data_IF_708869181567
#
_entry.id   IF_708869181567
#
_cell.length_a   1.000
_cell.length_b   1.000
_cell.length_c   1.000
_cell.angle_alpha   90.00
_cell.angle_beta   90.00
_cell.angle_gamma   90.00
#
_symmetry.space_group_name_H-M   'P 1'
#
loop_
_entity.id
_entity.type
_entity.pdbx_description
1 polymer ?
#
# COMPACT_ATOMS: atom_id res chain seq x y z
N UNK A 1 11.68 0.77 19.00
CA UNK A 1 11.99 -1.07 18.85
C UNK A 1 10.65 -1.90 18.78
N UNK A 2 10.78 -2.22 17.76
CA UNK A 2 9.58 -3.24 17.65
C UNK A 2 9.83 -4.49 17.82
N UNK A 3 8.67 -4.99 18.58
CA UNK A 3 8.67 -6.44 18.70
C UNK A 3 7.29 -7.67 17.59
N UNK A 4 8.09 -8.66 17.53
CA UNK A 4 6.97 -9.27 17.31
C UNK A 4 5.81 -9.14 17.77
N UNK A 5 4.44 -9.15 16.81
CA UNK A 5 3.04 -8.95 17.31
C UNK A 5 2.71 -7.61 16.93
N UNK A 6 3.50 -6.48 17.21
CA UNK A 6 3.54 -5.35 17.61
C UNK A 6 3.10 -4.95 15.58
N UNK A 7 1.90 -3.61 16.14
CA UNK A 7 1.04 -3.05 14.92
C UNK A 7 2.21 -1.73 14.11
N UNK A 8 2.66 -1.63 12.82
CA UNK A 8 2.77 -0.18 12.83
C UNK A 8 1.99 0.92 12.16
N UNK A 9 1.98 2.53 12.44
CA UNK A 9 1.07 3.15 12.71
C UNK A 9 0.44 3.10 11.66
N UNK A 10 -0.85 3.37 11.64
CA UNK A 10 -1.87 3.38 10.34
C UNK A 10 -1.28 4.41 9.55
N UNK A 11 -1.56 4.47 8.10
CA UNK A 11 -1.83 5.55 7.45
C UNK A 11 -3.13 5.67 6.57
N UNK A 12 -3.39 6.29 6.66
CA UNK A 12 -4.99 6.77 6.63
C UNK A 12 -4.44 7.63 4.79
N UNK A 13 -5.64 7.00 4.02
CA UNK A 13 -5.43 7.79 3.00
C UNK A 13 -6.71 8.58 2.64
N UNK A 14 -6.71 10.18 2.58
CA UNK A 14 -7.73 11.26 1.79
C UNK A 14 -8.69 10.14 0.90
N UNK A 15 -10.07 10.53 0.55
CA UNK A 15 -11.00 9.56 -0.28
C UNK A 15 -10.40 9.27 -2.08
N UNK A 16 -10.43 8.64 -2.15
CA UNK A 16 -9.34 8.47 -3.76
C UNK A 16 -10.88 9.29 -4.75
N UNK A 17 -9.96 10.38 -5.69
CA UNK A 17 -10.38 11.12 -6.16
C UNK A 17 -9.85 11.33 -7.72
N UNK A 18 -10.83 11.43 -8.54
CA UNK A 18 -10.66 11.69 -9.58
C UNK A 18 -9.46 12.31 -10.29
N UNK A 19 -8.85 13.25 -9.82
CA UNK A 19 -7.53 14.39 -9.88
C UNK A 19 -6.45 13.63 -9.22
N UNK A 20 -6.80 12.70 -8.09
CA UNK A 20 -5.78 11.90 -7.99
C UNK A 20 -5.73 10.66 -8.80
N UNK A 21 -6.17 9.83 -9.34
CA UNK A 21 -5.68 9.47 -10.72
C UNK A 21 -5.63 9.87 -11.67
N UNK A 22 -6.04 10.76 -12.13
CA UNK A 22 -5.47 11.38 -13.41
C UNK A 22 -3.92 11.66 -13.04
N UNK A 23 -3.72 12.37 -11.98
CA UNK A 23 -2.22 12.67 -11.57
C UNK A 23 -1.52 11.59 -11.67
N UNK A 24 -2.23 10.65 -11.13
CA UNK A 24 -1.23 9.02 -11.28
C UNK A 24 -1.18 8.56 -12.18
N UNK A 25 -2.09 8.64 -13.42
CA UNK A 25 -1.96 8.30 -14.64
C UNK A 25 -1.21 9.01 -15.14
N UNK A 26 -0.93 10.07 -15.01
CA UNK A 26 -0.08 11.18 -16.16
C UNK A 26 1.73 10.20 -15.42
N UNK A 27 1.55 10.05 -14.05
CA UNK A 27 3.12 9.81 -13.70
C UNK A 27 3.55 8.38 -13.16
N UNK A 28 2.73 7.60 -13.98
CA UNK A 28 3.09 5.90 -13.89
C UNK A 28 2.85 5.67 -15.26
N UNK A 29 2.25 6.27 -16.23
CA UNK A 29 2.03 5.97 -18.00
C UNK A 29 0.90 5.20 -17.86
N UNK A 30 0.17 5.16 -16.84
CA UNK A 30 -1.24 3.82 -16.93
C UNK A 30 -2.07 4.88 -17.51
N UNK A 31 -2.28 4.99 -18.83
CA UNK A 31 -3.46 5.78 -19.39
C UNK A 31 -5.26 4.71 -19.53
N UNK A 32 -4.89 3.45 -19.09
CA UNK A 32 -6.02 2.90 -19.10
C UNK A 32 -7.36 3.31 -18.86
N UNK A 33 -8.21 3.79 -19.77
CA UNK A 33 -9.59 4.43 -19.46
C UNK A 33 -10.31 4.33 -18.36
N UNK A 34 -10.35 2.75 -18.04
CA UNK A 34 -10.94 2.21 -16.50
C UNK A 34 -11.00 3.46 -15.73
N UNK A 35 -10.00 4.09 -15.40
CA UNK A 35 -9.20 4.89 -14.14
C UNK A 35 -9.50 6.46 -14.74
N UNK A 36 -9.75 6.87 -15.80
CA UNK A 36 -9.57 7.91 -16.33
C UNK A 36 -10.74 8.77 -16.72
N UNK A 37 -11.92 7.77 -17.54
CA UNK A 37 -13.35 8.09 -18.12
C UNK A 37 -14.05 7.20 -17.75
N UNK A 38 -15.13 8.30 -17.22
CA UNK A 38 -16.18 7.97 -16.46
C UNK A 38 -16.97 6.75 -17.08
N UNK A 39 -17.64 7.45 -18.44
CA UNK A 39 -18.41 6.77 -19.62
C UNK A 39 -17.71 5.23 -20.08
N UNK A 40 -16.74 5.28 -19.94
CA UNK A 40 -15.90 4.46 -20.70
C UNK A 40 -15.84 3.43 -19.28
N UNK A 41 -15.57 3.67 -18.20
CA UNK A 41 -15.39 3.08 -17.14
C UNK A 41 -17.32 2.04 -17.00
N UNK A 42 -18.12 3.20 -16.99
CA UNK A 42 -19.38 2.38 -16.89
C UNK A 42 -20.21 1.64 -18.51
N UNK A 43 -19.63 1.87 -19.30
CA UNK A 43 -19.60 0.91 -20.41
C UNK A 43 -19.21 -0.25 -20.24
N UNK A 44 -18.15 -0.54 -19.63
CA UNK A 44 -17.44 -2.18 -19.20
C UNK A 44 -18.05 -2.32 -18.16
N UNK A 45 -19.07 -2.10 -17.90
CA UNK A 45 -20.03 -2.76 -16.40
C UNK A 45 -19.27 -2.50 -15.08
N UNK A 46 -18.45 -0.80 -15.11
CA UNK A 46 -18.03 -0.40 -13.66
C UNK A 46 -18.94 0.44 -13.23
N UNK A 47 -19.25 0.74 -12.16
CA UNK A 47 -20.23 1.80 -11.59
C UNK A 47 -19.73 2.90 -11.47
N UNK A 48 -17.73 3.24 -11.77
CA UNK A 48 -17.72 4.43 -12.04
C UNK A 48 -15.85 4.20 -12.47
N UNK A 49 -15.01 5.17 -12.79
CA UNK A 49 -13.57 4.95 -12.86
C UNK A 49 -13.15 4.08 -11.34
N UNK A 50 -12.35 3.19 -11.49
CA UNK A 50 -11.60 2.55 -10.29
C UNK A 50 -10.34 3.02 -10.01
N UNK A 51 -9.42 2.92 -8.91
CA UNK A 51 -8.37 3.46 -8.70
C UNK A 51 -7.34 2.35 -9.33
N UNK A 52 -5.77 2.80 -10.01
CA UNK A 52 -5.45 2.00 -10.04
C UNK A 52 -4.72 0.80 -9.28
N UNK A 53 -4.53 -0.18 -9.17
CA UNK A 53 -4.26 -1.37 -8.56
C UNK A 53 -2.95 -1.07 -7.83
N UNK A 54 -1.72 -0.56 -8.86
CA UNK A 54 -0.67 0.29 -8.08
C UNK A 54 -0.32 1.46 -7.47
N UNK A 55 -1.34 2.25 -7.72
CA UNK A 55 -1.36 3.42 -6.84
C UNK A 55 -1.92 2.86 -5.40
N UNK A 56 -2.64 1.63 -5.00
CA UNK A 56 -2.90 1.23 -3.74
C UNK A 56 -1.61 1.14 -3.14
N UNK A 57 -1.07 -0.04 -4.04
CA UNK A 57 0.41 -0.26 -3.38
C UNK A 57 1.23 0.49 -2.70
N UNK A 58 1.53 1.40 -3.91
CA UNK A 58 2.02 2.80 -3.70
C UNK A 58 1.79 3.53 -2.12
N UNK A 59 0.96 3.11 -1.94
CA UNK A 59 0.25 3.64 -0.19
C UNK A 59 0.55 2.53 0.45
N UNK A 60 0.31 1.38 0.19
CA UNK A 60 1.06 0.37 1.19
C UNK A 60 3.09 0.64 1.79
N UNK A 61 3.19 1.02 0.07
CA UNK A 61 4.86 1.21 0.28
C UNK A 61 4.90 2.34 1.05
N UNK A 62 4.37 3.51 1.17
CA UNK A 62 4.62 4.42 1.94
C UNK A 62 3.86 4.40 3.49
N UNK A 63 3.68 3.13 3.64
CA UNK A 63 3.31 2.85 5.37
C UNK A 63 4.39 2.83 5.54
N UNK A 64 4.87 1.32 5.06
CA UNK A 64 6.56 1.20 5.18
C UNK A 64 7.14 2.47 5.55
N UNK A 65 7.48 3.00 4.59
CA UNK A 65 8.79 4.51 4.39
C UNK A 65 8.94 5.68 5.29
N UNK A 66 7.16 4.94 5.96
CA UNK A 66 7.16 6.35 7.14
C UNK A 66 7.58 5.78 8.23
N UNK A 67 8.11 4.87 8.24
CA UNK A 67 8.68 4.49 9.60
C UNK A 67 10.29 3.75 9.46
N UNK A 68 10.10 3.11 8.61
CA UNK A 68 11.78 2.88 8.12
C UNK A 68 12.51 3.32 6.86
N UNK A 69 13.54 3.30 6.80
CA UNK A 69 14.17 4.28 5.99
C UNK A 69 13.79 3.06 4.41
N UNK A 70 13.50 4.08 3.05
CA UNK A 70 13.22 3.64 2.01
C UNK A 70 14.69 3.09 1.36
N UNK A 71 15.78 2.83 1.66
CA UNK A 71 16.71 1.72 1.30
C UNK A 71 16.84 0.38 2.11
N UNK A 72 15.69 0.20 3.36
CA UNK A 72 16.00 -0.68 3.74
C UNK A 72 15.03 -1.76 3.37
N UNK A 73 14.40 -1.72 2.57
CA UNK A 73 12.94 -2.64 1.71
C UNK A 73 13.90 -3.39 1.12
N UNK A 74 13.64 -4.76 1.14
CA UNK A 74 14.64 -6.19 0.73
C UNK A 74 13.89 -6.92 -0.12
N UNK A 75 12.23 -7.11 -0.12
CA UNK A 75 11.07 -7.57 -0.26
C UNK A 75 9.65 -6.97 -0.04
N UNK A 76 8.62 -6.56 -1.05
CA UNK A 76 7.43 -6.32 -1.61
C UNK A 76 6.64 -6.83 -1.75
N UNK A 77 5.69 -7.61 -1.10
CA UNK A 77 4.92 -8.16 -2.67
C UNK A 77 3.24 -8.00 -2.38
N UNK A 78 2.53 -7.74 -2.54
CA UNK A 78 1.12 -7.74 -2.74
C UNK A 78 0.17 -8.59 -3.74
N UNK A 79 -1.02 -8.76 -3.41
CA UNK A 79 -2.01 -9.48 -3.80
C UNK A 79 -3.24 -8.48 -3.72
N UNK A 80 -4.04 -8.26 -4.89
CA UNK A 80 -4.87 -7.51 -5.74
C UNK A 80 -6.38 -8.21 -4.91
N UNK A 81 -7.04 -7.94 -4.22
CA UNK A 81 -8.65 -8.38 -3.33
C UNK A 81 -9.65 -8.10 -4.15
N UNK A 82 -9.85 -6.87 -4.21
CA UNK A 82 -11.09 -5.95 -4.49
C UNK A 82 -10.55 -4.99 -5.19
N UNK A 83 -11.49 -4.14 -6.06
CA UNK A 83 -11.60 -2.78 -6.82
C UNK A 83 -12.00 -1.84 -5.60
N UNK A 84 -10.88 -0.50 -5.88
CA UNK A 84 -10.76 0.71 -5.28
C UNK A 84 -11.89 1.54 -5.87
N UNK A 85 -12.54 2.15 -5.37
CA UNK A 85 -13.92 2.59 -6.08
C UNK A 85 -13.76 4.30 -5.60
N UNK A 86 -14.16 5.17 -6.64
CA UNK A 86 -14.43 6.86 -6.25
C UNK A 86 -14.52 7.09 -5.42
N UNK A 87 -13.93 8.06 -4.08
CA UNK A 87 -14.45 8.11 -2.70
C UNK A 87 -14.25 7.02 -1.64
N UNK A 88 -13.82 5.44 -2.23
CA UNK A 88 -13.19 4.86 -1.35
C UNK A 88 -12.44 5.88 -0.22
N UNK A 89 -12.80 5.46 1.21
CA UNK A 89 -11.61 6.05 1.79
C UNK A 89 -10.87 4.84 2.36
N UNK A 90 -9.21 4.85 2.02
CA UNK A 90 -8.23 3.66 2.62
C UNK A 90 -8.01 3.76 3.72
N UNK A 91 -7.44 2.59 4.32
CA UNK A 91 -6.14 2.64 5.97
C UNK A 91 -5.39 1.46 5.45
N UNK A 92 -4.17 1.68 5.67
CA UNK A 92 -3.06 0.85 5.26
C UNK A 92 -2.64 0.89 6.28
N UNK A 93 -1.97 -0.60 6.78
CA UNK A 93 -1.89 -1.48 8.06
C UNK A 93 -0.63 -2.08 7.85
N UNK A 94 -0.07 -2.27 9.08
CA UNK A 94 0.97 -3.18 9.23
C UNK A 94 1.35 -3.72 9.98
N UNK A 95 1.61 -5.32 10.13
CA UNK A 95 2.35 -5.95 11.43
C UNK A 95 3.26 -6.60 11.53
N UNK A 96 4.60 -6.42 12.63
CA UNK A 96 5.34 -7.59 12.58
C UNK A 96 5.37 -8.93 12.75
N UNK A 97 5.43 -9.50 11.88
CA UNK A 97 5.46 -11.09 12.21
C UNK A 97 6.40 -11.82 12.69
N UNK A 98 7.53 -10.89 12.16
CA UNK A 98 8.67 -11.91 12.68
C UNK A 98 9.93 -10.78 12.38
N UNK A 99 10.98 -11.47 13.54
CA UNK A 99 12.21 -10.71 13.60
C UNK A 99 13.36 -11.38 13.70
N UNK A 100 14.68 -11.58 12.73
CA UNK A 100 15.68 -11.89 12.71
C UNK A 100 16.87 -11.29 13.11
N UNK A 101 17.43 -12.04 13.55
CA UNK A 101 18.95 -11.34 14.05
C UNK A 101 20.02 -12.02 13.15
N UNK A 102 20.69 -11.31 12.22
CA UNK A 102 21.95 -12.11 11.39
C UNK A 102 22.41 -11.16 11.06
N UNK A 103 24.17 -11.66 10.94
CA UNK A 103 25.23 -10.97 10.90
C UNK A 103 25.43 -9.51 10.91
N UNK A 104 24.58 -8.87 12.23
CA UNK A 104 24.76 -7.37 12.16
C UNK A 104 23.59 -6.78 11.62
N UNK A 105 22.39 -7.25 10.83
CA UNK A 105 21.42 -7.08 10.39
C UNK A 105 20.38 -8.09 11.62
N UNK A 106 18.90 -6.40 11.20
CA UNK A 106 18.00 -7.41 11.91
C UNK A 106 17.02 -6.84 10.82
N UNK A 107 16.16 -7.90 10.95
CA UNK A 107 15.15 -8.17 9.58
C UNK A 107 14.15 -8.51 10.11
N UNK A 108 13.08 -7.72 9.65
CA UNK A 108 11.78 -7.23 10.53
C UNK A 108 10.69 -8.04 9.05
N UNK A 109 9.96 -9.04 9.28
CA UNK A 109 8.89 -9.22 8.06
C UNK A 109 7.77 -9.13 8.64
N UNK A 110 6.90 -8.22 7.54
CA UNK A 110 5.91 -7.79 8.21
C UNK A 110 4.75 -7.98 6.98
N UNK A 111 3.47 -8.48 7.63
CA UNK A 111 2.10 -8.22 7.29
C UNK A 111 1.54 -7.28 6.92
N UNK A 112 1.08 -6.81 5.00
CA UNK A 112 0.27 -5.80 5.40
C UNK A 112 -1.06 -5.77 4.71
N UNK A 113 -2.11 -4.59 4.82
CA UNK A 113 -2.91 -4.70 4.74
C UNK A 113 -3.90 -3.85 4.46
N UNK A 114 -4.50 -2.94 3.01
CA UNK A 114 -5.67 -1.95 2.74
C UNK A 114 -6.68 -2.57 3.05
N UNK A 115 -7.44 -1.70 4.13
CA UNK A 115 -9.02 -1.76 3.96
C UNK A 115 -9.61 -0.30 3.92
N UNK A 116 -10.95 -0.67 3.39
CA UNK A 116 -11.48 0.90 3.57
C UNK A 116 -12.72 1.13 4.61
N UNK A 117 -12.92 2.07 4.39
CA UNK A 117 -13.89 2.27 5.83
C UNK A 117 -15.24 1.12 6.06
N UNK A 118 -15.38 0.38 5.64
CA UNK A 118 -16.28 -0.85 6.36
C UNK A 118 -15.48 -1.69 6.27
N UNK A 119 -14.55 -1.64 6.17
CA UNK A 119 -13.31 -2.70 6.83
C UNK A 119 -13.22 -4.11 5.69
N UNK A 120 -13.54 -3.64 4.57
CA UNK A 120 -13.47 -4.49 3.24
C UNK A 120 -12.35 -4.38 2.81
N UNK A 121 -11.59 -5.70 3.04
CA UNK A 121 -10.48 -6.16 2.16
C UNK A 121 -9.71 -5.80 0.83
N UNK A 122 -9.23 -4.85 0.29
CA UNK A 122 -8.82 -3.96 -1.00
C UNK A 122 -7.12 -4.72 -1.73
N UNK A 123 -6.24 -4.77 -0.82
CA UNK A 123 -5.16 -5.45 -1.00
C UNK A 123 -4.38 -6.26 0.20
N UNK A 124 -3.62 -7.04 0.12
CA UNK A 124 -2.97 -7.89 1.17
C UNK A 124 -1.72 -7.91 0.11
N UNK A 125 -0.19 -7.62 2.15
CA UNK A 125 0.71 -7.98 1.00
C UNK A 125 1.60 -7.91 2.47
N UNK A 126 2.83 -8.40 1.90
CA UNK A 126 4.13 -8.67 2.66
C UNK A 126 5.15 -8.00 2.62
N UNK A 127 6.15 -7.51 3.59
CA UNK A 127 6.94 -6.94 2.90
C UNK A 127 8.46 -7.27 3.86
N UNK A 128 10.15 -7.19 3.82
CA UNK A 128 10.85 -7.72 4.20
C UNK A 128 11.57 -6.30 4.44
N UNK A 129 12.06 -6.07 5.67
CA UNK A 129 12.58 -4.66 6.04
C UNK A 129 14.30 -5.19 6.71
N UNK A 130 15.29 -5.01 6.17
CA UNK A 130 16.45 -5.09 7.14
C UNK A 130 17.42 -3.88 7.55
N UNK A 131 17.85 -3.75 8.44
CA UNK A 131 18.36 -2.45 9.41
C UNK A 131 19.64 -3.06 9.57
N UNK A 132 20.95 -2.41 9.90
CA UNK A 132 22.03 -2.31 10.62
C UNK A 132 21.84 -2.32 11.90
N UNK A 133 22.36 -3.12 12.86
CA UNK A 133 22.16 -2.96 14.17
C UNK A 133 22.81 -1.84 14.92
N UNK A 134 23.96 -1.24 14.48
CA UNK A 134 24.65 -0.18 14.72
C UNK A 134 23.87 1.19 14.11
N UNK A 135 22.57 1.10 13.24
CA UNK A 135 22.06 2.19 12.95
C UNK A 135 21.36 3.01 13.86
N UNK A 136 21.44 4.26 14.60
CA UNK A 136 21.15 5.04 15.13
C UNK A 136 19.69 6.07 14.13
N UNK A 137 18.52 5.74 14.79
CA UNK A 137 17.49 6.90 14.24
C UNK A 137 17.40 8.37 14.38
#
# INVERSE_FOLDING_TARGET
NFRIGDEIPNFHIKPISRSMLTLYASASGDYNPIHIDSDYAKKSGLPDVIAHGMLIMSFLGQTITNIFPQGSIKKFESKFIAMTNINDCLTCKGKIINIELKDSLKRFSLKLLVIDSSGKKKLSGSAIVELKLNEKK
#
